data_IF_939829379304
#
_entry.id   IF_939829379304
#
_cell.length_a   1.000
_cell.length_b   1.000
_cell.length_c   1.000
_cell.angle_alpha   90.00
_cell.angle_beta   90.00
_cell.angle_gamma   90.00
#
_symmetry.space_group_name_H-M   'P 1'
#
loop_
_entity.id
_entity.type
_entity.pdbx_description
1 polymer ?
#
# COMPACT_ATOMS: atom_id res chain seq x y z
N UNK A 1 24.71 -65.49 -14.31
CA UNK A 1 25.10 -64.02 -15.35
C UNK A 1 23.96 -63.51 -14.74
N UNK A 2 24.33 -62.37 -13.94
CA UNK A 2 23.22 -61.67 -12.87
C UNK A 2 23.60 -60.24 -13.41
N UNK A 3 22.18 -59.54 -13.86
CA UNK A 3 23.30 -57.97 -14.27
C UNK A 3 22.57 -57.46 -13.46
N UNK A 4 24.09 -56.67 -13.10
CA UNK A 4 23.38 -55.29 -12.16
C UNK A 4 22.13 -54.39 -12.17
N UNK A 5 20.88 -54.18 -11.27
CA UNK A 5 20.56 -52.87 -11.66
C UNK A 5 21.03 -51.72 -10.27
N UNK A 6 21.87 -50.93 -11.22
CA UNK A 6 21.59 -49.43 -10.67
C UNK A 6 21.19 -48.80 -10.06
N UNK A 7 20.64 -48.69 -8.72
CA UNK A 7 19.73 -48.05 -7.56
C UNK A 7 19.89 -46.63 -8.49
N UNK A 8 19.18 -46.10 -9.58
CA UNK A 8 19.00 -44.43 -9.58
C UNK A 8 18.32 -43.59 -8.80
N UNK A 9 19.30 -43.29 -7.93
CA UNK A 9 19.17 -42.44 -6.88
C UNK A 9 18.40 -41.31 -7.45
N UNK A 10 17.30 -40.88 -6.61
CA UNK A 10 15.98 -40.47 -7.07
C UNK A 10 16.64 -38.64 -6.45
N UNK A 11 17.19 -37.93 -7.66
CA UNK A 11 17.25 -36.54 -7.31
C UNK A 11 15.92 -35.45 -8.25
N UNK A 12 14.57 -35.76 -7.32
CA UNK A 12 14.10 -35.02 -7.45
C UNK A 12 14.55 -33.93 -6.51
N UNK A 13 15.18 -32.74 -6.86
CA UNK A 13 15.47 -31.21 -6.34
C UNK A 13 14.11 -30.94 -6.62
N UNK A 14 13.35 -30.35 -5.66
CA UNK A 14 12.42 -30.04 -5.67
C UNK A 14 12.84 -28.50 -6.30
N UNK A 15 12.74 -28.19 -7.06
CA UNK A 15 13.11 -26.69 -8.12
C UNK A 15 11.75 -25.69 -7.02
N UNK A 16 12.74 -24.58 -6.68
CA UNK A 16 11.67 -24.08 -5.16
C UNK A 16 10.69 -23.11 -6.43
N UNK A 17 9.48 -23.29 -5.65
CA UNK A 17 8.55 -22.62 -5.64
C UNK A 17 9.61 -20.86 -5.67
N UNK A 18 9.92 -20.05 -7.15
CA UNK A 18 10.17 -18.73 -7.56
C UNK A 18 8.60 -17.91 -6.88
N UNK A 19 8.80 -17.71 -5.87
CA UNK A 19 7.79 -16.89 -4.94
C UNK A 19 8.06 -15.53 -5.73
N UNK A 20 6.80 -15.56 -7.16
CA UNK A 20 6.49 -14.05 -7.40
C UNK A 20 5.79 -13.44 -6.27
N UNK A 21 6.43 -12.70 -5.43
CA UNK A 21 5.83 -11.72 -5.09
C UNK A 21 5.17 -10.57 -5.73
N UNK A 22 3.86 -10.37 -5.84
CA UNK A 22 3.33 -9.37 -6.63
C UNK A 22 3.81 -8.55 -5.70
N UNK A 23 4.20 -7.39 -7.01
CA UNK A 23 5.10 -5.82 -6.03
C UNK A 23 3.19 -5.53 -6.51
N UNK A 24 2.27 -5.58 -5.19
CA UNK A 24 1.14 -4.54 -5.42
C UNK A 24 1.72 -3.06 -5.81
N UNK A 25 1.05 -2.71 -6.99
CA UNK A 25 1.43 -0.98 -6.93
C UNK A 25 0.86 -0.51 -5.34
N UNK A 26 1.48 0.17 -5.28
CA UNK A 26 0.62 0.97 -3.87
C UNK A 26 -0.65 2.05 -4.56
N UNK A 27 -1.55 1.96 -3.86
CA UNK A 27 -2.68 2.98 -4.67
C UNK A 27 -2.56 4.44 -4.27
N UNK A 28 -2.65 5.08 -5.09
CA UNK A 28 -2.86 6.78 -4.68
C UNK A 28 -4.32 7.22 -4.28
N UNK A 29 -4.86 7.36 -3.46
CA UNK A 29 -6.36 8.20 -3.31
C UNK A 29 -6.15 9.95 -3.50
N UNK A 30 -6.56 10.93 -4.10
CA UNK A 30 -6.58 11.91 -4.04
C UNK A 30 -7.79 12.19 -3.13
N UNK A 31 -7.06 13.24 -2.51
CA UNK A 31 -8.11 14.18 -1.44
C UNK A 31 -8.81 14.90 -1.82
N UNK A 32 -8.61 15.85 -2.64
CA UNK A 32 -8.69 16.80 -3.61
C UNK A 32 -8.55 18.09 -2.75
N UNK A 33 -9.20 19.31 -2.82
CA UNK A 33 -8.72 20.55 -2.40
C UNK A 33 -9.93 20.86 -1.16
N UNK A 34 -10.20 19.90 -0.82
CA UNK A 34 -11.41 19.94 0.39
C UNK A 34 -12.41 20.87 0.39
N UNK A 35 -12.99 21.31 -0.93
CA UNK A 35 -13.75 22.59 -1.33
C UNK A 35 -12.86 24.13 -1.20
N UNK A 36 -11.62 23.94 -0.95
CA UNK A 36 -10.54 25.04 -0.46
C UNK A 36 -10.06 25.33 -2.03
N UNK A 37 -8.69 26.75 -1.94
CA UNK A 37 -8.01 26.70 -3.14
C UNK A 37 -6.63 26.04 -2.91
N UNK A 38 -6.18 25.57 -2.03
CA UNK A 38 -5.34 24.60 -1.82
C UNK A 38 -5.16 23.79 -0.57
N UNK A 39 -4.50 22.69 -0.42
CA UNK A 39 -4.52 21.85 0.54
C UNK A 39 -2.85 21.55 0.80
N UNK A 40 -2.45 20.89 1.93
CA UNK A 40 -1.25 20.89 2.78
C UNK A 40 -1.62 19.55 3.93
N UNK A 41 -0.89 18.19 3.49
CA UNK A 41 -1.06 17.21 4.53
C UNK A 41 0.25 17.35 5.31
N UNK A 42 0.34 17.50 6.43
CA UNK A 42 1.29 17.79 7.11
C UNK A 42 1.51 16.59 8.06
N UNK A 43 0.40 15.44 7.61
CA UNK A 43 1.07 14.11 8.67
C UNK A 43 0.28 13.15 8.41
N UNK A 44 0.69 11.77 8.73
CA UNK A 44 -0.40 10.59 8.31
C UNK A 44 0.03 9.54 9.67
N UNK A 45 -1.14 8.87 9.84
CA UNK A 45 -1.00 7.69 10.48
C UNK A 45 -0.31 6.71 10.13
N UNK A 46 0.32 6.10 11.26
CA UNK A 46 1.19 4.92 10.91
C UNK A 46 0.86 3.73 10.33
N UNK A 47 -0.63 3.72 10.42
CA UNK A 47 -1.87 3.05 9.89
C UNK A 47 -2.30 3.49 8.48
N UNK A 48 -2.05 4.55 8.26
CA UNK A 48 -2.58 5.17 6.51
C UNK A 48 -3.64 5.66 7.28
N UNK A 49 -4.51 5.02 7.79
CA UNK A 49 -6.18 5.37 8.07
C UNK A 49 -6.49 7.02 8.40
N UNK A 50 -5.75 8.18 8.57
CA UNK A 50 -6.15 9.51 8.86
C UNK A 50 -4.78 10.20 8.34
N UNK A 51 -4.73 10.81 7.21
CA UNK A 51 -4.43 12.53 7.30
C UNK A 51 -4.84 13.71 7.76
N UNK A 52 -4.13 14.22 8.33
CA UNK A 52 -4.41 15.81 8.89
C UNK A 52 -3.36 16.68 8.15
N UNK A 53 -3.77 18.09 8.34
CA UNK A 53 -3.09 19.08 7.72
C UNK A 53 -3.91 20.26 7.45
N UNK A 54 -3.18 21.68 6.79
CA UNK A 54 -4.12 22.64 6.56
C UNK A 54 -4.30 23.19 5.10
N UNK A 55 -5.75 23.38 5.16
CA UNK A 55 -6.42 24.16 4.03
C UNK A 55 -6.82 25.36 3.81
N UNK A 56 -6.26 26.37 2.63
CA UNK A 56 -6.16 27.39 2.19
C UNK A 56 -8.05 28.13 1.95
N UNK A 57 -8.84 28.69 3.08
CA UNK A 57 -9.95 29.30 3.08
C UNK A 57 -9.82 30.26 1.64
N UNK A 58 -10.86 30.77 1.21
CA UNK A 58 -10.92 31.95 -0.39
C UNK A 58 -10.85 33.26 1.21
N UNK A 59 -11.01 33.16 2.39
CA UNK A 59 -10.89 34.04 3.18
C UNK A 59 -9.44 34.69 3.28
N UNK A 60 -8.44 33.99 2.97
CA UNK A 60 -6.94 33.95 3.45
C UNK A 60 -6.48 33.53 4.79
N UNK A 61 -7.28 32.20 5.58
CA UNK A 61 -6.73 31.64 6.96
C UNK A 61 -6.63 30.29 6.15
N UNK A 62 -5.75 29.72 7.21
CA UNK A 62 -5.35 28.24 7.43
C UNK A 62 -6.45 27.85 8.41
N UNK A 63 -6.65 26.72 7.69
CA UNK A 63 -8.23 25.76 8.63
C UNK A 63 -7.26 24.27 8.50
N UNK A 64 -7.32 23.62 9.80
CA UNK A 64 -6.80 22.64 10.18
C UNK A 64 -8.40 21.84 9.55
N UNK A 65 -7.54 20.32 8.61
CA UNK A 65 -8.50 19.28 8.66
C UNK A 65 -8.02 17.90 8.79
N UNK A 66 -8.95 16.93 9.51
CA UNK A 66 -8.46 15.81 9.80
C UNK A 66 -9.75 14.80 8.68
N UNK A 67 -8.81 13.69 7.80
CA UNK A 67 -8.95 12.95 6.89
C UNK A 67 -9.00 11.57 7.60
N UNK A 68 -10.10 11.05 7.91
CA UNK A 68 -10.52 9.62 8.66
C UNK A 68 -10.81 8.46 7.12
N UNK A 69 -10.10 7.54 6.53
CA UNK A 69 -10.80 6.60 5.35
C UNK A 69 -11.79 5.92 5.50
N UNK A 70 -11.96 5.63 6.71
CA UNK A 70 -13.26 5.25 7.75
C UNK A 70 -14.54 5.51 7.98
N UNK A 71 -15.40 6.36 7.35
CA UNK A 71 -16.30 6.23 7.94
C UNK A 71 -17.10 7.99 7.73
N UNK A 72 -16.53 8.44 6.90
CA UNK A 72 -17.16 9.60 6.33
C UNK A 72 -19.01 9.19 5.48
N UNK A 73 -19.93 9.64 6.33
CA UNK A 73 -20.98 9.40 5.96
C UNK A 73 -21.03 11.02 5.90
N UNK A 74 -21.78 11.73 4.62
CA UNK A 74 -21.84 13.24 4.02
C UNK A 74 -23.64 13.02 5.08
#
# INVERSE_FOLDING_TARGET
>A
MKRRLCTWGSMTALMGAFCVAPCFAQSLTWLGTLDYRFSIATDVSDDGSVVVGIAYTPNFYFRAFYWPTVGWSR
#
